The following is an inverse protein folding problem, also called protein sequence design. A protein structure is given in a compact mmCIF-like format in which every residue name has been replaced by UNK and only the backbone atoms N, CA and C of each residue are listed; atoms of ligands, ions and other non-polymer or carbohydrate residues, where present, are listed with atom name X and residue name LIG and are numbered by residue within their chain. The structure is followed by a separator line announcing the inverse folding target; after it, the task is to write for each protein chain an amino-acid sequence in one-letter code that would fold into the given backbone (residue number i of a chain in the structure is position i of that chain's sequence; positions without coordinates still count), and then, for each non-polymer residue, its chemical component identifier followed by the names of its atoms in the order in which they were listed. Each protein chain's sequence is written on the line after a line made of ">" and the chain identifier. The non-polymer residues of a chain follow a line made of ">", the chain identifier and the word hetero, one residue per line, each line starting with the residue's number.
data_IF_439462345179
#
_entry.id   IF_439462345179
#
_cell.length_a   1.000
_cell.length_b   1.000
_cell.length_c   1.000
_cell.angle_alpha   90.00
_cell.angle_beta   90.00
_cell.angle_gamma   90.00
#
_symmetry.space_group_name_H-M   'P 1'
#
loop_
_entity.id
_entity.type
_entity.pdbx_description
1 polymer ?
#
# COMPACT_ATOMS: atom_id res chain seq x y z
N UNK A 1 -11.90 13.17 -25.77
CA UNK A 1 -10.89 12.45 -25.15
C UNK A 1 -10.93 11.01 -24.51
N UNK A 2 -10.13 9.89 -24.49
CA UNK A 2 -10.27 8.38 -24.55
C UNK A 2 -10.54 8.66 -22.76
N UNK A 3 -12.28 8.78 -22.32
CA UNK A 3 -12.16 7.99 -20.70
C UNK A 3 -11.16 6.99 -20.40
N UNK A 4 -10.06 7.41 -19.67
CA UNK A 4 -9.35 6.31 -19.22
C UNK A 4 -9.70 5.85 -18.03
N UNK A 5 -10.21 4.46 -17.43
CA UNK A 5 -11.30 4.15 -16.83
C UNK A 5 -10.35 3.93 -15.26
N UNK A 6 -9.17 4.91 -15.37
CA UNK A 6 -8.08 4.82 -14.27
C UNK A 6 -7.81 6.17 -14.00
N UNK A 7 -8.13 7.36 -14.26
CA UNK A 7 -8.19 8.32 -14.09
C UNK A 7 -9.13 8.75 -12.92
N UNK A 8 -8.60 9.43 -12.25
CA UNK A 8 -8.78 9.89 -10.98
C UNK A 8 -8.95 11.61 -10.47
N UNK A 9 -9.93 12.32 -9.57
CA UNK A 9 -9.92 13.34 -9.20
C UNK A 9 -9.04 13.60 -7.57
N UNK A 10 -8.57 14.84 -7.92
CA UNK A 10 -8.07 15.10 -6.38
C UNK A 10 -9.14 15.72 -5.71
N UNK A 11 -9.00 15.05 -4.45
CA UNK A 11 -9.79 15.28 -3.26
C UNK A 11 -10.17 16.85 -2.96
N UNK A 12 -9.01 17.47 -3.32
CA UNK A 12 -8.54 18.77 -2.83
C UNK A 12 -9.28 20.06 -3.64
N UNK A 13 -8.98 19.75 -5.17
CA UNK A 13 -9.02 20.76 -6.16
C UNK A 13 -9.75 20.43 -7.02
N UNK A 14 -10.35 19.11 -7.62
CA UNK A 14 -11.15 18.24 -8.44
C UNK A 14 -10.95 18.33 -9.71
N UNK A 15 -9.80 18.81 -9.75
CA UNK A 15 -8.58 18.67 -11.54
C UNK A 15 -8.24 17.21 -11.17
N UNK A 16 -8.75 16.53 -12.48
CA UNK A 16 -8.53 14.98 -13.11
C UNK A 16 -7.26 14.93 -13.42
N UNK A 17 -6.75 13.72 -12.48
CA UNK A 17 -5.18 13.35 -12.83
C UNK A 17 -5.41 12.30 -13.12
N UNK A 18 -4.65 12.46 -14.37
CA UNK A 18 -4.30 11.53 -15.65
C UNK A 18 -3.84 10.21 -15.46
N UNK A 19 -4.06 9.07 -15.97
CA UNK A 19 -3.30 7.79 -15.25
C UNK A 19 -1.56 7.63 -16.35
N UNK A 20 -0.98 7.54 -14.95
CA UNK A 20 0.72 7.97 -15.22
C UNK A 20 1.28 9.27 -14.26
N UNK A 21 -0.02 9.90 -14.34
CA UNK A 21 0.86 11.03 -13.47
C UNK A 21 0.94 10.65 -11.39
N UNK A 22 1.92 11.32 -11.05
CA UNK A 22 2.16 10.89 -9.77
C UNK A 22 1.04 11.97 -8.64
N UNK A 23 1.04 11.33 -7.98
CA UNK A 23 -0.32 11.15 -7.08
C UNK A 23 -0.11 11.36 -5.28
N UNK A 24 -0.59 11.88 -4.53
CA UNK A 24 -0.82 11.35 -3.19
C UNK A 24 -1.59 9.88 -3.15
N UNK A 25 -1.61 9.24 -2.58
CA UNK A 25 -2.81 7.91 -2.27
C UNK A 25 -2.86 7.68 -0.69
N UNK A 26 -4.06 7.84 0.41
CA UNK A 26 -3.84 7.92 1.46
C UNK A 26 -3.66 6.03 1.92
N UNK A 27 -3.22 5.66 2.89
CA UNK A 27 -3.01 4.04 3.09
C UNK A 27 -4.42 3.96 3.84
N UNK A 28 -4.84 4.80 4.57
CA UNK A 28 -6.22 4.71 5.76
C UNK A 28 -7.70 5.04 4.86
N UNK A 29 -7.51 6.33 4.04
CA UNK A 29 -8.84 6.21 3.56
C UNK A 29 -8.78 5.94 2.23
N UNK A 30 -9.94 5.39 1.89
CA UNK A 30 -10.67 4.56 0.82
C UNK A 30 -10.52 5.63 0.11
N UNK A 31 -10.41 5.49 -1.24
CA UNK A 31 -10.45 6.20 -2.67
C UNK A 31 -9.36 7.78 -2.31
N UNK A 32 -9.12 8.02 -1.27
CA UNK A 32 -8.48 9.23 -1.21
C UNK A 32 -6.93 9.47 -1.98
N UNK A 33 -7.22 9.96 -2.99
CA UNK A 33 -6.08 10.46 -3.80
C UNK A 33 -5.75 12.22 -4.42
N UNK A 34 -4.84 12.59 -3.70
CA UNK A 34 -4.44 14.25 -3.80
C UNK A 34 -3.61 14.50 -4.96
N UNK A 35 -3.51 15.31 -5.81
CA UNK A 35 -2.49 15.92 -6.87
C UNK A 35 -1.15 16.27 -5.77
N UNK A 36 -0.22 16.26 -6.49
CA UNK A 36 1.23 16.97 -5.68
C UNK A 36 1.26 18.29 -5.65
N UNK A 37 0.31 19.28 -5.82
CA UNK A 37 0.61 20.20 -5.80
C UNK A 37 -0.63 20.49 -4.45
N UNK A 38 -1.81 19.77 -4.28
CA UNK A 38 -2.81 20.02 -2.93
C UNK A 38 -2.19 19.32 -1.59
N UNK A 39 -1.19 18.39 -2.20
CA UNK A 39 -0.96 17.33 -0.69
C UNK A 39 -0.09 18.41 0.35
N UNK A 40 0.47 19.44 0.23
CA UNK A 40 1.13 20.44 1.42
C UNK A 40 -0.04 21.01 2.20
N UNK A 41 -1.24 21.31 1.52
CA UNK A 41 -2.00 22.15 2.14
C UNK A 41 -3.38 21.11 2.22
N UNK A 42 -3.33 19.58 2.05
CA UNK A 42 -4.02 19.21 2.78
C UNK A 42 -4.61 18.77 4.08
N UNK A 43 -3.26 18.87 4.57
CA UNK A 43 -3.00 18.44 6.24
C UNK A 43 -4.27 19.62 6.50
N UNK A 44 -4.22 20.73 6.43
CA UNK A 44 -5.40 21.36 7.06
C UNK A 44 -6.86 21.84 6.06
N UNK A 45 -7.06 20.60 5.68
CA UNK A 45 -8.52 20.19 4.73
C UNK A 45 -8.80 19.18 5.38
N UNK A 46 -9.75 19.06 5.86
CA UNK A 46 -10.44 17.49 6.59
C UNK A 46 -10.83 16.93 5.03
N UNK A 47 -10.10 16.40 4.19
CA UNK A 47 -10.27 15.36 3.38
C UNK A 47 -10.19 14.10 3.76
N UNK A 48 -9.64 13.44 5.22
CA UNK A 48 -9.59 12.50 5.85
C UNK A 48 -11.03 12.04 6.22
N UNK A 49 -11.46 11.37 5.82
CA UNK A 49 -13.19 10.88 5.84
C UNK A 49 -13.00 9.88 6.85
N UNK A 50 -11.57 8.21 7.05
CA UNK A 50 -11.41 7.54 7.59
C UNK A 50 -11.71 7.72 9.46
N UNK A 51 -11.86 6.97 9.96
CA UNK A 51 -11.82 6.55 11.67
C UNK A 51 -10.51 6.52 11.98
N UNK A 52 -9.51 6.34 11.47
CA UNK A 52 -7.98 5.90 12.13
C UNK A 52 -7.76 7.20 12.49
N UNK A 53 -6.60 7.16 13.56
CA UNK A 53 -6.16 8.92 14.20
C UNK A 53 -5.32 9.24 13.18
N UNK A 54 -5.19 10.65 13.36
CA UNK A 54 -4.17 10.80 12.26
C UNK A 54 -2.46 11.00 13.29
N UNK A 55 -2.07 11.28 12.04
CA UNK A 55 -1.50 11.63 11.21
C UNK A 55 -1.55 10.48 10.13
N UNK A 56 -2.94 10.82 9.01
CA UNK A 56 -2.63 9.68 8.24
C UNK A 56 -1.05 9.44 7.64
N UNK A 57 -0.74 8.00 6.45
CA UNK A 57 0.47 8.14 5.66
C UNK A 57 0.54 8.08 3.95
N UNK A 58 0.24 8.98 3.44
CA UNK A 58 0.20 9.19 2.20
C UNK A 58 1.75 8.67 1.16
N UNK A 59 1.21 7.83 0.10
CA UNK A 59 2.35 7.23 -0.62
C UNK A 59 2.19 7.79 -2.03
N UNK A 60 3.42 7.98 -2.54
CA UNK A 60 3.34 8.70 -3.86
C UNK A 60 3.21 7.34 -5.11
N UNK A 61 2.59 7.52 -5.79
CA UNK A 61 1.37 6.44 -6.79
C UNK A 61 1.65 7.06 -8.48
N UNK A 62 1.49 6.65 -9.40
CA UNK A 62 1.12 6.82 -10.55
C UNK A 62 -0.06 5.79 -10.89
N UNK A 63 -0.06 4.80 -10.81
CA UNK A 63 -1.24 3.88 -11.66
C UNK A 63 -2.23 3.30 -10.38
N UNK A 64 -3.72 2.64 -11.27
CA UNK A 64 -3.94 2.13 -9.97
C UNK A 64 -3.93 0.73 -9.91
N UNK A 65 -4.36 0.35 -8.57
CA UNK A 65 -3.96 -1.39 -8.13
C UNK A 65 -3.96 -2.06 -9.69
N UNK A 66 -5.22 -2.30 -10.26
CA UNK A 66 -5.77 -2.67 -11.34
C UNK A 66 -4.57 -2.51 -12.95
N UNK A 67 -3.94 -1.34 -12.99
CA UNK A 67 -3.24 -0.82 -13.68
C UNK A 67 -2.09 -1.42 -13.58
N UNK A 68 -1.65 -1.42 -12.74
CA UNK A 68 0.09 -1.78 -11.98
C UNK A 68 -0.55 -3.25 -12.34
N UNK A 69 -1.54 -3.66 -12.04
CA UNK A 69 -1.43 -5.32 -12.17
C UNK A 69 -1.11 -6.07 -13.48
N UNK A 70 -2.04 -5.20 -14.37
CA UNK A 70 -1.91 -5.38 -16.08
C UNK A 70 -0.07 -5.01 -16.44
N UNK A 71 0.09 -4.11 -15.77
CA UNK A 71 1.71 -3.30 -16.32
C UNK A 71 2.60 -4.74 -16.07
N UNK A 72 2.56 -5.01 -15.18
CA UNK A 72 3.70 -6.40 -14.38
C UNK A 72 2.90 -7.77 -14.70
N UNK A 73 2.21 -7.73 -15.50
CA UNK A 73 1.58 -9.03 -15.50
C UNK A 73 2.55 -10.02 -16.34
N UNK A 74 2.94 -11.30 -15.60
CA UNK A 74 4.22 -12.31 -16.37
C UNK A 74 3.13 -13.64 -16.43
N UNK A 75 3.60 -14.45 -16.72
CA UNK A 75 2.87 -16.17 -17.31
C UNK A 75 2.67 -16.43 -16.64
N UNK A 76 2.61 -16.40 -15.56
CA UNK A 76 2.14 -16.63 -13.89
C UNK A 76 1.39 -15.81 -12.83
N UNK A 77 0.56 -15.93 -12.36
CA UNK A 77 0.01 -15.22 -11.78
C UNK A 77 0.92 -15.28 -10.61
N UNK A 78 1.34 -16.09 -9.82
CA UNK A 78 2.61 -16.11 -8.75
C UNK A 78 3.81 -15.33 -8.94
N UNK A 79 4.21 -14.97 -10.47
CA UNK A 79 5.16 -13.71 -10.89
C UNK A 79 4.50 -12.97 -10.92
N UNK A 80 3.40 -12.30 -11.50
CA UNK A 80 2.50 -11.31 -11.61
C UNK A 80 2.71 -10.30 -10.28
N UNK A 81 2.16 -11.35 -8.89
CA UNK A 81 1.97 -11.14 -7.64
C UNK A 81 3.29 -10.65 -7.34
N UNK A 82 4.42 -11.43 -7.93
CA UNK A 82 5.97 -10.81 -7.09
C UNK A 82 6.47 -9.06 -7.71
N UNK A 83 6.43 -9.49 -9.06
CA UNK A 83 6.43 -7.57 -9.88
C UNK A 83 6.07 -6.84 -9.40
N UNK A 84 4.21 -7.05 -8.46
CA UNK A 84 3.60 -5.87 -8.17
C UNK A 84 4.13 -5.53 -7.16
N UNK A 85 4.57 -6.66 -6.11
CA UNK A 85 4.83 -6.32 -4.78
C UNK A 85 6.24 -5.79 -4.94
N UNK A 86 7.15 -6.18 -5.80
CA UNK A 86 8.62 -5.52 -6.37
C UNK A 86 8.35 -4.05 -6.02
N UNK A 87 7.59 -3.60 -6.87
CA UNK A 87 6.76 -1.96 -7.30
C UNK A 87 6.63 -1.27 -5.61
N UNK A 88 6.07 -2.08 -4.68
CA UNK A 88 5.81 -1.53 -3.64
C UNK A 88 6.12 -2.13 -2.49
N UNK A 89 7.22 -2.20 -2.39
CA UNK A 89 8.34 -3.19 -1.44
C UNK A 89 8.10 -2.31 -0.09
N UNK A 90 8.68 -0.97 -0.33
CA UNK A 90 8.77 0.22 0.71
C UNK A 90 7.48 1.01 1.60
N UNK A 91 6.00 0.62 0.77
CA UNK A 91 4.74 1.12 1.49
C UNK A 91 4.73 0.12 2.61
N UNK A 92 4.02 1.15 3.40
CA UNK A 92 3.60 0.46 4.91
C UNK A 92 2.72 -0.84 4.37
N UNK A 93 2.52 -2.14 5.51
CA UNK A 93 1.54 -2.96 4.67
C UNK A 93 0.91 -3.18 6.00
N UNK A 94 1.34 -3.69 7.20
CA UNK A 94 1.18 -4.19 8.65
C UNK A 94 1.40 -3.12 9.95
N UNK A 95 0.49 -2.75 10.53
CA UNK A 95 0.57 -1.91 11.73
C UNK A 95 0.31 -3.09 12.85
N UNK A 96 1.59 -3.00 13.60
CA UNK A 96 1.30 -3.52 15.15
C UNK A 96 1.31 -2.98 16.18
N UNK A 97 0.85 -3.12 17.15
CA UNK A 97 1.05 -2.43 18.34
C UNK A 97 2.17 -2.88 19.12
N UNK A 98 3.13 -1.69 19.39
CA UNK A 98 4.19 -2.04 19.86
C UNK A 98 4.12 -2.64 21.51
N UNK A 99 4.72 -3.78 21.81
CA UNK A 99 4.42 -4.49 22.83
C UNK A 99 4.74 -3.76 24.56
N UNK A 100 5.52 -2.42 23.83
CA UNK A 100 5.93 -1.10 25.58
C UNK A 100 4.97 -0.31 24.96
N UNK A 101 3.87 -0.36 24.36
CA UNK A 101 3.15 0.86 24.15
C UNK A 101 2.00 1.06 25.60
N UNK A 102 1.69 1.78 26.34
CA UNK A 102 1.28 2.25 27.52
C UNK A 102 -0.35 1.72 26.68
N UNK A 103 -1.08 0.76 27.97
CA UNK A 103 -2.38 0.47 27.19
C UNK A 103 -3.41 1.13 27.22
N UNK A 104 -3.34 2.71 27.69
CA UNK A 104 -4.08 3.52 27.29
C UNK A 104 -4.10 3.92 25.94
N UNK A 105 -5.14 4.03 25.45
CA UNK A 105 -5.18 4.20 23.88
C UNK A 105 -4.80 5.26 23.13
N UNK A 106 -4.96 6.72 23.79
CA UNK A 106 -4.31 7.61 23.30
C UNK A 106 -3.20 7.94 23.51
N UNK A 107 -1.93 7.13 23.77
CA UNK A 107 -0.38 7.05 24.08
C UNK A 107 0.04 5.02 23.06
N UNK A 108 -0.98 4.60 22.57
CA UNK A 108 -0.35 3.42 21.80
C UNK A 108 0.10 3.63 20.28
N UNK A 109 1.19 3.32 20.18
CA UNK A 109 2.57 3.46 19.15
C UNK A 109 2.27 2.63 18.29
N UNK A 110 1.81 2.63 17.42
CA UNK A 110 2.37 1.81 16.18
C UNK A 110 3.44 1.58 15.44
N UNK A 111 4.06 0.62 15.51
CA UNK A 111 5.37 0.05 14.49
C UNK A 111 4.71 -0.45 13.05
N UNK A 112 4.72 0.68 12.39
CA UNK A 112 4.73 -0.19 10.65
C UNK A 112 5.29 -1.37 10.38
N UNK A 113 5.37 -2.29 9.53
CA UNK A 113 5.99 -2.97 8.65
C UNK A 113 6.00 -2.86 7.47
N UNK A 114 7.23 -2.67 6.48
CA UNK A 114 6.79 -2.73 5.11
C UNK A 114 6.30 -3.71 4.31
N UNK A 115 5.84 -3.55 3.09
CA UNK A 115 6.03 -5.17 2.40
C UNK A 115 7.01 -6.13 2.07
N UNK A 116 7.82 -5.48 2.12
CA UNK A 116 9.28 -5.89 2.50
C UNK A 116 9.46 -6.96 3.08
N UNK A 117 9.13 -6.00 5.03
CA UNK A 117 9.17 -6.59 6.18
C UNK A 117 8.58 -8.28 5.94
N UNK A 118 7.42 -7.98 5.32
CA UNK A 118 6.31 -9.07 5.73
C UNK A 118 6.69 -10.15 4.58
N UNK A 119 7.27 -9.82 3.90
CA UNK A 119 7.69 -10.95 2.87
C UNK A 119 9.15 -12.06 3.25
N UNK A 120 9.81 -10.57 3.61
CA UNK A 120 10.96 -11.53 4.62
C UNK A 120 10.60 -12.53 5.24
N UNK A 121 9.86 -11.91 6.29
CA UNK A 121 8.98 -13.12 7.39
C UNK A 121 8.26 -13.99 7.37
N UNK A 122 7.81 -14.08 5.96
CA UNK A 122 6.65 -14.99 5.30
C UNK A 122 7.77 -16.42 4.51
N UNK A 123 8.79 -15.56 3.72
CA UNK A 123 9.86 -16.31 3.52
C UNK A 123 10.73 -17.29 4.12
N UNK A 124 11.21 -16.61 5.26
CA UNK A 124 12.27 -16.98 6.60
C UNK A 124 10.84 -18.69 7.31
N UNK A 125 9.59 -18.46 7.83
CA UNK A 125 8.71 -19.23 7.99
C UNK A 125 8.89 -19.76 7.05
N UNK A 126 8.35 -19.77 5.81
CA UNK A 126 7.99 -20.79 4.96
C UNK A 126 9.47 -22.08 4.40
N UNK A 127 10.46 -21.27 4.68
CA UNK A 127 11.51 -21.82 4.09
C UNK A 127 12.04 -23.01 5.45
N UNK A 128 11.61 -22.77 6.67
CA UNK A 128 12.02 -23.28 7.82
C UNK A 128 11.29 -24.37 8.15
N UNK A 129 9.93 -23.87 7.53
CA UNK A 129 8.94 -25.08 7.84
C UNK A 129 9.02 -26.38 6.67
N UNK A 130 9.91 -25.82 5.76
CA UNK A 130 10.31 -27.27 4.45
C UNK A 130 11.19 -27.78 5.15
N UNK A 131 12.04 -27.76 6.12
CA UNK A 131 13.31 -27.96 6.51
C UNK A 131 12.48 -29.47 7.70
N UNK A 132 11.40 -29.42 8.16
CA UNK A 132 10.15 -30.34 8.74
C UNK A 132 9.11 -31.00 8.42
N UNK A 133 8.75 -30.34 7.49
CA UNK A 133 7.80 -30.98 6.87
C UNK A 133 8.00 -31.88 5.64
N UNK A 134 8.00 -32.82 5.91
CA UNK A 134 8.18 -34.44 4.78
C UNK A 134 7.62 -33.95 3.09
N UNK A 135 8.69 -33.51 2.23
CA UNK A 135 8.13 -33.08 0.63
C UNK A 135 8.33 -34.79 0.53
N UNK A 136 6.47 -34.89 -0.19
CA UNK A 136 6.25 -36.02 -0.52
C UNK A 136 6.81 -35.27 -2.25
N UNK A 137 7.86 -36.42 -2.66
CA UNK A 137 8.47 -36.35 -4.17
C UNK A 137 7.18 -37.48 -4.86
N UNK A 138 6.28 -37.03 -5.47
CA UNK A 138 5.41 -37.25 -6.02
C UNK A 138 6.39 -38.09 -7.13
N UNK A 139 7.11 -39.50 -7.64
CA UNK A 139 7.69 -40.21 -8.44
C UNK A 139 6.85 -40.35 -9.87
#
# INVERSE_FOLDING_TARGET
>A
MINNNFDKNCKVCSNTIISGQERYVCSECIDLTICLECYPKSHSISVHTDTAPLPHYCTIEKYVNQEYFLRHRADTLFQTSLNVFETFKNRLCLGHLDAKSPMKSSEMKIKWLTYQDVYESATKFGTSLLKIVPQVILI
#
